data_IF_409233233860
#
_entry.id   IF_409233233860
#
_cell.length_a   1.000
_cell.length_b   1.000
_cell.length_c   1.000
_cell.angle_alpha   90.00
_cell.angle_beta   90.00
_cell.angle_gamma   90.00
#
_symmetry.space_group_name_H-M   'P 1'
#
loop_
_entity.id
_entity.type
_entity.pdbx_description
1 polymer ?
#
# COMPACT_ATOMS: atom_id res chain seq x y z
N UNK A 1 -18.71 -9.88 10.18
CA UNK A 1 -18.00 -10.39 11.18
C UNK A 1 -17.56 -8.83 12.03
N UNK A 2 -16.74 -8.85 13.08
CA UNK A 2 -16.76 -7.90 13.96
C UNK A 2 -15.14 -7.50 13.97
N UNK A 3 -14.95 -6.06 14.13
CA UNK A 3 -13.53 -5.56 14.03
C UNK A 3 -12.79 -6.46 14.87
N UNK A 4 -11.69 -6.46 15.12
CA UNK A 4 -10.68 -7.15 16.08
C UNK A 4 -9.55 -6.23 16.34
N UNK A 5 -9.40 -5.33 17.65
CA UNK A 5 -8.28 -4.27 17.85
C UNK A 5 -7.75 -4.28 19.04
N UNK A 6 -6.46 -4.32 19.11
CA UNK A 6 -5.18 -4.05 20.23
C UNK A 6 -5.08 -2.63 20.44
N UNK A 7 -5.26 -1.92 21.84
CA UNK A 7 -5.13 -0.75 21.87
C UNK A 7 -2.89 -1.26 22.44
N UNK A 8 -2.73 -0.73 21.34
CA UNK A 8 -1.69 -0.97 22.26
C UNK A 8 -0.03 0.29 21.23
N UNK A 9 1.55 0.35 21.44
CA UNK A 9 1.85 1.28 20.49
C UNK A 9 3.08 -0.16 20.67
N UNK A 10 3.01 -1.25 20.89
CA UNK A 10 3.96 -2.11 20.80
C UNK A 10 3.66 -2.72 19.10
N UNK A 11 5.27 -3.98 18.90
CA UNK A 11 4.92 -4.70 17.55
C UNK A 11 4.32 -5.54 17.80
N UNK A 12 3.71 -6.49 16.17
CA UNK A 12 3.48 -7.84 16.53
C UNK A 12 1.91 -8.04 17.51
N UNK A 13 1.29 -7.39 17.91
CA UNK A 13 -0.14 -7.49 18.88
C UNK A 13 -0.59 -8.41 18.26
N UNK A 14 -1.29 -8.43 16.85
CA UNK A 14 -2.10 -9.13 16.31
C UNK A 14 -2.04 -10.40 16.01
N UNK A 15 -2.29 -11.91 16.39
CA UNK A 15 -2.33 -12.99 15.32
C UNK A 15 -2.63 -12.69 13.85
N UNK A 16 -2.15 -13.79 13.45
CA UNK A 16 -2.53 -14.07 11.70
C UNK A 16 -4.25 -14.27 11.91
N UNK A 17 -4.96 -15.07 12.57
CA UNK A 17 -6.32 -14.94 12.44
C UNK A 17 -6.99 -13.98 12.37
N UNK A 18 -6.46 -12.85 13.69
CA UNK A 18 -7.14 -11.50 13.96
C UNK A 18 -7.09 -10.67 12.62
N UNK A 19 -5.09 -10.63 12.28
CA UNK A 19 -5.49 -10.06 10.96
C UNK A 19 -6.03 -10.55 9.61
N UNK A 20 -6.60 -11.82 9.57
CA UNK A 20 -7.27 -12.36 8.23
C UNK A 20 -8.41 -11.85 8.80
N UNK A 21 -9.34 -11.68 9.65
CA UNK A 21 -10.73 -11.54 10.26
C UNK A 21 -10.50 -9.74 9.68
N UNK A 22 -9.53 -8.86 10.43
CA UNK A 22 -9.46 -7.48 9.75
C UNK A 22 -9.30 -7.64 8.09
N UNK A 23 -8.62 -8.00 7.82
CA UNK A 23 -8.09 -7.88 6.51
C UNK A 23 -10.09 -8.50 5.61
N UNK A 24 -10.45 -9.51 6.02
CA UNK A 24 -11.67 -9.95 5.25
C UNK A 24 -12.42 -8.72 5.48
N UNK A 25 -13.03 -7.90 6.72
CA UNK A 25 -13.38 -6.46 6.45
C UNK A 25 -12.94 -5.51 5.93
N UNK A 26 -12.13 -4.79 5.42
CA UNK A 26 -11.35 -4.70 4.83
C UNK A 26 -11.23 -4.97 3.29
N UNK A 27 -11.25 -6.16 2.85
CA UNK A 27 -12.09 -6.37 1.22
C UNK A 27 -13.44 -6.11 1.29
N UNK A 28 -14.16 -6.54 1.88
CA UNK A 28 -15.65 -6.70 2.15
C UNK A 28 -15.93 -5.08 1.48
N UNK A 29 -14.94 -4.30 2.81
CA UNK A 29 -15.62 -2.94 2.20
C UNK A 29 -14.78 -2.58 0.51
N UNK A 30 -13.37 -2.21 0.86
CA UNK A 30 -12.92 -1.75 -0.31
C UNK A 30 -13.39 -2.16 -1.51
N UNK A 31 -13.35 -3.69 -1.88
CA UNK A 31 -13.45 -4.19 -2.88
C UNK A 31 -15.42 -4.41 -2.98
N UNK A 32 -16.12 -5.02 -2.09
CA UNK A 32 -17.31 -5.32 -2.20
C UNK A 32 -18.08 -4.35 -2.20
N UNK A 33 -17.57 -3.10 -1.53
CA UNK A 33 -18.66 -1.66 -1.89
C UNK A 33 -18.35 -0.70 -2.38
N UNK A 34 -16.96 -0.34 -2.40
CA UNK A 34 -16.19 0.81 -2.95
C UNK A 34 -15.39 0.46 -4.72
N UNK A 35 -16.04 -0.88 -4.64
CA UNK A 35 -14.99 -1.38 -6.58
C UNK A 35 -13.58 -1.47 -6.78
N UNK A 36 -12.69 -0.99 -5.32
CA UNK A 36 -11.23 -0.93 -5.67
C UNK A 36 -10.93 -2.77 -6.34
N UNK A 37 -9.99 -2.56 -7.34
CA UNK A 37 -9.26 -3.97 -7.45
C UNK A 37 -8.70 -4.64 -6.37
N UNK A 38 -8.77 -6.18 -6.43
CA UNK A 38 -8.22 -6.69 -5.05
C UNK A 38 -6.66 -7.00 -5.88
N UNK A 39 -5.98 -6.43 -6.63
CA UNK A 39 -4.31 -5.99 -6.79
C UNK A 39 -4.31 -4.51 -5.79
N UNK A 40 -4.94 -3.36 -6.13
CA UNK A 40 -4.98 -2.50 -5.20
C UNK A 40 -5.22 -2.61 -3.53
N UNK A 41 -6.09 -3.37 -3.00
CA UNK A 41 -6.49 -3.66 -2.14
C UNK A 41 -5.52 -4.45 -1.02
N UNK A 42 -4.43 -5.20 -1.98
CA UNK A 42 -3.64 -6.33 -1.76
C UNK A 42 -2.54 -5.85 -1.11
N UNK A 43 -2.06 -4.30 -1.94
CA UNK A 43 -1.25 -3.69 -1.98
C UNK A 43 -0.67 -2.71 -1.01
N UNK A 44 -2.36 -2.33 -0.34
CA UNK A 44 -2.57 -1.72 1.12
C UNK A 44 -2.56 -2.63 2.22
N UNK A 45 -2.69 -3.51 1.97
CA UNK A 45 -2.84 -4.49 2.90
C UNK A 45 -1.17 -4.80 3.45
N UNK A 46 -0.86 -4.91 2.16
CA UNK A 46 1.08 -4.92 2.66
C UNK A 46 1.33 -4.10 3.40
N UNK A 47 0.88 -2.84 3.09
CA UNK A 47 1.43 -1.41 3.77
C UNK A 47 0.90 -1.66 4.92
N UNK A 48 -0.15 -1.52 5.02
CA UNK A 48 -0.98 -1.81 6.70
C UNK A 48 -0.27 -2.94 7.58
N UNK A 49 -0.07 -3.88 7.17
CA UNK A 49 0.61 -5.06 7.97
C UNK A 49 1.93 -4.45 8.40
N UNK A 50 2.73 -3.64 7.78
CA UNK A 50 3.54 -3.33 7.99
C UNK A 50 3.84 -2.06 9.12
N UNK A 51 2.74 -1.09 8.66
CA UNK A 51 2.36 -0.12 9.99
C UNK A 51 1.83 -0.13 10.82
N UNK A 52 1.26 -1.66 11.03
CA UNK A 52 0.08 -1.35 11.78
C UNK A 52 -0.26 -2.76 12.08
N UNK A 53 0.59 -4.10 11.87
CA UNK A 53 0.05 -5.11 11.93
C UNK A 53 -1.81 -5.29 11.47
N UNK A 54 -2.49 -4.45 10.58
CA UNK A 54 -3.58 -4.56 10.21
C UNK A 54 -4.96 -4.24 11.96
N UNK A 55 -4.05 -3.70 12.59
CA UNK A 55 -4.99 -3.55 13.73
C UNK A 55 -4.94 -1.76 13.59
N UNK A 56 -6.45 -1.11 13.64
CA UNK A 56 -7.02 -0.06 13.85
C UNK A 56 -6.80 1.09 14.98
N UNK A 57 -6.38 -0.03 16.12
CA UNK A 57 -5.94 0.68 17.93
C UNK A 57 -4.30 0.73 17.62
N UNK A 58 -3.52 0.35 16.72
CA UNK A 58 -1.90 0.87 16.70
C UNK A 58 -1.27 2.50 16.77
N UNK A 59 -1.08 2.42 18.04
CA UNK A 59 -0.42 3.67 18.02
C UNK A 59 1.22 3.81 17.71
N UNK A 60 1.75 4.85 17.03
CA UNK A 60 3.36 4.28 16.86
C UNK A 60 4.37 3.74 17.75
N UNK A 61 4.72 3.03 17.08
CA UNK A 61 6.11 2.49 18.06
C UNK A 61 6.80 3.78 18.45
N UNK A 62 7.10 3.34 19.87
CA UNK A 62 7.62 4.65 20.60
C UNK A 62 7.33 6.42 21.05
N UNK A 63 5.83 6.07 20.61
CA UNK A 63 4.90 7.53 20.85
C UNK A 63 4.06 6.74 21.80
N UNK A 64 3.36 7.48 23.11
CA UNK A 64 2.71 6.76 24.55
C UNK A 64 1.11 6.66 23.67
N UNK A 65 0.16 5.76 24.23
CA UNK A 65 -0.68 5.42 23.73
C UNK A 65 -1.64 6.60 24.25
N UNK A 66 -2.42 7.17 23.10
CA UNK A 66 -3.34 8.12 23.31
C UNK A 66 -2.49 9.54 22.56
N UNK A 67 -0.97 9.65 21.87
CA UNK A 67 -1.02 10.41 21.34
C UNK A 67 -1.70 11.19 20.60
N UNK A 68 -1.42 12.64 20.11
CA UNK A 68 -1.88 13.50 18.53
C UNK A 68 -0.61 14.02 17.72
N UNK A 69 0.39 13.53 18.11
CA UNK A 69 1.24 13.63 17.36
C UNK A 69 2.37 12.62 16.47
N UNK A 70 2.45 11.42 16.86
CA UNK A 70 2.64 10.49 16.20
C UNK A 70 1.76 9.77 14.94
N UNK A 71 1.99 8.71 14.70
CA UNK A 71 1.17 7.66 13.63
C UNK A 71 0.16 7.02 14.62
N UNK A 72 -1.43 7.09 13.85
CA UNK A 72 -2.29 5.89 14.20
C UNK A 72 -2.87 5.26 13.52
N UNK A 73 -3.44 4.06 13.54
CA UNK A 73 -4.08 2.98 12.72
C UNK A 73 -3.73 2.30 12.01
N UNK A 74 -4.78 1.63 11.02
CA UNK A 74 -4.40 1.11 10.01
C UNK A 74 -3.61 1.43 8.59
N UNK A 75 -2.75 2.50 8.65
CA UNK A 75 -2.00 3.52 7.77
C UNK A 75 -0.99 4.35 8.75
N UNK A 76 -1.28 4.72 9.93
CA UNK A 76 -0.09 5.07 10.31
C UNK A 76 -0.68 6.69 10.04
N UNK A 77 -2.10 7.20 10.37
CA UNK A 77 -2.17 8.67 10.04
C UNK A 77 -1.00 9.87 10.63
N UNK A 78 -0.42 10.62 10.06
CA UNK A 78 0.63 11.40 10.80
C UNK A 78 0.51 12.56 10.14
N UNK A 79 0.14 13.40 11.39
CA UNK A 79 0.06 13.59 13.00
C UNK A 79 -1.01 12.56 13.37
N UNK A 80 -1.34 11.82 14.06
CA UNK A 80 -2.44 11.24 14.44
C UNK A 80 -3.96 11.29 14.59
N UNK A 81 -3.70 13.19 15.20
CA UNK A 81 -4.92 13.81 15.12
C UNK A 81 -5.59 14.49 14.15
N UNK A 82 -5.17 14.23 12.32
CA UNK A 82 -5.78 13.81 11.31
C UNK A 82 -7.04 13.06 11.73
N UNK A 83 -6.92 11.87 11.85
CA UNK A 83 -7.87 10.77 11.66
C UNK A 83 -8.70 11.23 13.29
N UNK A 84 -8.07 11.48 14.18
CA UNK A 84 -8.82 10.85 15.78
C UNK A 84 -9.82 12.60 15.64
N UNK A 85 -9.28 13.63 15.41
CA UNK A 85 -9.87 14.79 15.40
C UNK A 85 -11.23 14.67 14.13
N UNK A 86 -10.75 14.02 13.09
CA UNK A 86 -12.08 13.86 12.03
C UNK A 86 -13.22 12.59 12.78
N UNK A 87 -12.45 11.12 12.98
CA UNK A 87 -13.42 10.59 14.13
C UNK A 87 -14.62 11.48 15.06
N UNK A 88 -13.59 12.17 16.03
CA UNK A 88 -13.99 12.12 17.20
C UNK A 88 -15.47 13.51 16.69
N UNK A 89 -15.60 14.08 15.72
CA UNK A 89 -16.16 15.23 14.98
C UNK A 89 -17.35 14.70 14.74
N UNK A 90 -17.07 13.60 14.38
CA UNK A 90 -18.65 12.95 13.63
C UNK A 90 -18.69 11.64 14.18
N UNK A 91 -18.49 11.97 15.72
CA UNK A 91 -19.10 10.66 16.46
C UNK A 91 -18.72 9.42 16.46
N UNK A 92 -17.63 8.97 15.68
CA UNK A 92 -16.81 8.08 15.55
C UNK A 92 -16.25 7.26 16.48
N UNK A 93 -15.73 6.35 16.44
CA UNK A 93 -15.20 5.69 17.25
C UNK A 93 -13.54 5.61 16.53
N UNK A 94 -12.25 5.94 17.51
CA UNK A 94 -10.99 6.31 16.52
C UNK A 94 -10.41 4.91 16.68
N UNK A 95 -10.92 3.79 16.97
CA UNK A 95 -10.83 2.46 16.99
C UNK A 95 -11.04 1.81 15.93
N UNK A 96 -11.98 2.19 15.09
CA UNK A 96 -13.30 1.40 14.48
C UNK A 96 -12.27 1.40 12.69
N UNK A 97 -12.12 0.50 12.68
CA UNK A 97 -11.49 0.07 11.24
C UNK A 97 -12.84 0.62 10.29
N UNK A 98 -13.90 0.55 10.32
CA UNK A 98 -14.60 0.70 9.03
C UNK A 98 -14.49 2.28 9.04
N UNK A 99 -14.49 3.02 9.71
CA UNK A 99 -13.99 4.62 9.92
C UNK A 99 -13.17 4.65 9.27
N UNK A 100 -11.72 4.09 9.53
CA UNK A 100 -10.39 3.78 9.16
C UNK A 100 -10.62 3.27 7.40
N UNK A 101 -11.43 2.52 6.85
CA UNK A 101 -11.51 2.42 5.76
C UNK A 101 -12.31 3.43 5.11
N UNK A 102 -13.24 4.21 4.97
CA UNK A 102 -13.92 4.98 4.86
C UNK A 102 -13.11 6.36 4.38
N UNK A 103 -12.42 6.49 5.66
CA UNK A 103 -11.19 7.91 5.66
C UNK A 103 -10.74 7.36 4.30
N UNK A 104 -9.69 6.54 4.40
CA UNK A 104 -8.98 6.31 3.22
C UNK A 104 -9.21 6.11 1.95
N UNK A 105 -10.82 5.63 1.68
CA UNK A 105 -11.17 6.18 0.40
C UNK A 105 -11.84 7.63 -0.35
N UNK A 106 -12.25 8.31 0.68
CA UNK A 106 -12.56 9.51 0.57
C UNK A 106 -12.27 10.61 1.00
N UNK A 107 -10.85 10.25 1.79
CA UNK A 107 -10.06 11.59 2.65
C UNK A 107 -10.60 12.57 2.84
N UNK A 108 -11.25 12.52 4.16
CA UNK A 108 -12.55 13.65 4.21
C UNK A 108 -11.45 15.22 4.53
N UNK A 109 -10.74 15.04 5.37
CA UNK A 109 -9.60 15.85 5.16
C UNK A 109 -8.55 16.54 3.89
N UNK A 110 -8.40 16.03 2.65
CA UNK A 110 -7.47 16.35 1.53
C UNK A 110 -6.95 14.85 1.69
N UNK A 111 -6.46 14.84 0.34
CA UNK A 111 -5.61 13.53 0.12
C UNK A 111 -4.31 13.37 0.37
N UNK A 112 -3.88 12.60 0.85
CA UNK A 112 -2.63 11.97 1.46
C UNK A 112 -1.58 11.72 0.30
N UNK A 113 -2.51 11.13 -1.10
CA UNK A 113 -1.95 11.02 -2.02
C UNK A 113 -1.02 12.06 -2.87
N UNK A 114 0.36 11.41 -2.92
CA UNK A 114 1.06 12.64 -4.06
C UNK A 114 1.73 11.92 -4.89
N UNK A 115 1.13 12.00 -6.13
CA UNK A 115 1.92 11.28 -7.69
C UNK A 115 3.33 12.21 -7.54
N UNK A 116 4.09 10.84 -7.78
CA UNK A 116 5.45 10.93 -8.37
C UNK A 116 5.51 10.90 -9.97
N UNK A 117 6.94 11.57 -10.23
CA UNK A 117 7.35 11.25 -11.36
C UNK A 117 7.41 9.81 -11.84
N UNK A 118 7.98 8.66 -10.94
CA UNK A 118 8.16 7.09 -11.01
C UNK A 118 6.60 6.07 -10.80
N UNK A 119 5.96 7.16 -10.28
CA UNK A 119 4.61 6.95 -9.85
C UNK A 119 3.66 7.67 -10.27
N UNK A 120 2.76 8.03 -11.33
CA UNK A 120 2.02 9.46 -11.88
C UNK A 120 0.80 9.20 -11.72
N UNK A 121 0.32 7.97 -11.61
CA UNK A 121 -0.85 7.44 -11.33
C UNK A 121 -1.58 8.59 -10.27
N UNK A 122 -2.81 9.08 -10.75
CA UNK A 122 -3.57 8.91 -9.83
C UNK A 122 -4.60 8.59 -8.38
N UNK A 123 -4.89 9.22 -7.62
CA UNK A 123 -5.34 7.80 -6.60
C UNK A 123 -6.92 7.05 -6.75
N UNK A 124 -7.24 7.79 -7.68
CA UNK A 124 -8.32 7.09 -8.54
C UNK A 124 -7.88 6.26 -9.16
N UNK A 125 -7.36 6.47 -10.41
CA UNK A 125 -6.40 4.75 -11.46
C UNK A 125 -5.57 3.75 -10.17
N UNK A 126 -5.21 4.47 -9.16
CA UNK A 126 -4.60 3.80 -8.28
C UNK A 126 -5.85 2.73 -7.80
N UNK A 127 -7.03 2.81 -7.30
CA UNK A 127 -7.75 2.20 -6.54
C UNK A 127 -8.72 1.53 -7.63
N UNK A 128 -8.09 1.70 -9.30
CA UNK A 128 -8.79 1.02 -9.91
C UNK A 128 -7.64 0.02 -10.69
N UNK A 129 -6.77 0.17 -10.22
CA UNK A 129 -5.41 -0.54 -11.03
C UNK A 129 -5.24 -1.53 -11.01
N UNK A 130 -4.97 -2.49 -12.28
CA UNK A 130 -4.41 -4.08 -12.21
C UNK A 130 -3.22 -4.30 -12.45
N UNK A 131 -2.37 -3.34 -12.48
CA UNK A 131 -1.12 -3.70 -12.06
C UNK A 131 -0.82 -4.62 -11.02
N UNK A 132 0.63 -5.14 -10.94
CA UNK A 132 1.09 -6.23 -10.35
C UNK A 132 1.12 -5.84 -8.80
N UNK A 133 0.77 -6.21 -7.71
CA UNK A 133 0.73 -6.19 -6.24
C UNK A 133 2.11 -5.60 -6.16
N UNK A 134 2.96 -6.20 -7.08
CA UNK A 134 4.16 -5.63 -5.98
C UNK A 134 4.64 -4.02 -6.51
N UNK A 135 4.15 -3.50 -7.82
CA UNK A 135 4.28 -2.05 -8.66
C UNK A 135 3.31 -1.46 -7.59
N UNK A 136 1.90 -1.57 -7.41
CA UNK A 136 1.09 -0.71 -6.57
C UNK A 136 1.08 -0.97 -4.96
N UNK A 137 2.07 -1.65 -4.71
CA UNK A 137 2.61 -1.96 -2.88
C UNK A 137 3.63 -1.31 -3.20
N UNK A 138 4.69 -0.96 -4.10
CA UNK A 138 5.40 0.34 -4.03
C UNK A 138 5.04 1.25 -4.15
N UNK A 139 3.96 1.55 -5.26
CA UNK A 139 3.29 2.62 -5.46
C UNK A 139 2.59 3.57 -4.50
N UNK A 140 1.80 3.00 -3.41
CA UNK A 140 1.42 3.38 -2.41
C UNK A 140 1.97 3.74 -1.28
N UNK A 141 3.10 2.50 -1.17
CA UNK A 141 4.31 3.39 -0.37
C UNK A 141 4.95 4.44 -0.52
N UNK A 142 5.37 5.19 -1.80
CA UNK A 142 5.61 6.30 -2.34
C UNK A 142 4.58 7.22 -2.43
N UNK A 143 3.30 7.24 -2.66
CA UNK A 143 2.79 8.04 -3.35
C UNK A 143 1.73 8.46 -1.87
N UNK A 144 1.38 7.48 -1.03
CA UNK A 144 0.60 7.75 0.14
C UNK A 144 1.45 7.50 0.97
N UNK A 145 2.08 6.51 1.75
CA UNK A 145 2.86 7.03 3.03
C UNK A 145 3.54 7.37 3.30
N UNK A 146 4.72 7.53 1.83
CA UNK A 146 5.94 8.49 2.33
C UNK A 146 7.05 7.92 3.61
N UNK A 147 6.76 6.66 4.06
CA UNK A 147 7.30 6.58 4.92
C UNK A 147 8.92 6.39 4.92
N UNK A 148 9.97 6.94 6.33
CA UNK A 148 11.12 7.28 6.06
C UNK A 148 12.02 6.10 5.89
N UNK A 149 11.86 4.82 6.44
CA UNK A 149 11.98 3.68 6.58
C UNK A 149 11.30 2.78 5.32
N UNK A 150 11.58 2.21 3.93
CA UNK A 150 10.64 1.68 3.15
C UNK A 150 10.08 0.16 3.60
N UNK A 151 11.27 -0.32 3.93
CA UNK A 151 10.97 -1.31 3.62
C UNK A 151 9.97 -2.67 2.78
N UNK A 152 10.70 -1.92 1.74
CA UNK A 152 9.38 -2.52 0.28
C UNK A 152 9.84 -4.16 0.05
N UNK A 153 10.73 -4.84 0.27
CA UNK A 153 10.91 -5.94 -0.39
C UNK A 153 9.84 -7.14 1.02
N UNK A 154 9.42 -6.55 2.31
CA UNK A 154 8.49 -7.09 3.08
C UNK A 154 7.28 -6.71 2.82
N UNK A 155 7.29 -5.19 2.56
CA UNK A 155 5.70 -5.30 2.19
C UNK A 155 5.39 -5.93 1.21
N UNK A 156 6.18 -5.94 0.04
CA UNK A 156 5.70 -6.62 -1.10
C UNK A 156 5.59 -8.38 -0.96
N UNK A 157 5.93 -8.84 -0.20
CA UNK A 157 6.18 -10.28 0.29
C UNK A 157 4.74 -10.12 0.94
N UNK A 158 4.22 -9.27 2.18
CA UNK A 158 2.69 -9.65 2.51
C UNK A 158 1.97 -8.91 1.99
N UNK A 159 1.62 -8.07 0.82
CA UNK A 159 0.85 -7.67 0.13
C UNK A 159 0.62 -9.25 -0.64
N UNK A 160 1.58 -9.61 -1.55
CA UNK A 160 1.23 -10.72 -2.17
C UNK A 160 0.67 -12.00 -1.53
N UNK A 161 0.70 -12.28 -0.52
CA UNK A 161 0.29 -13.03 0.69
C UNK A 161 -1.28 -13.00 0.99
N UNK A 162 -1.57 -11.89 1.28
CA UNK A 162 -2.91 -11.04 1.47
C UNK A 162 -3.60 -11.07 -0.17
N UNK A 163 -2.79 -11.35 -1.18
CA UNK A 163 -3.92 -11.78 -2.30
C UNK A 163 -4.45 -12.93 -2.81
N UNK A 164 -3.01 -13.55 -2.42
CA UNK A 164 -3.18 -15.36 -2.00
C UNK A 164 -4.18 -15.51 -1.32
N UNK A 165 -3.86 -15.19 -0.37
CA UNK A 165 -5.03 -15.14 0.25
C UNK A 165 -6.88 -14.85 0.13
N UNK A 166 -6.41 -13.80 -0.24
CA UNK A 166 -8.29 -13.26 -0.81
C UNK A 166 -8.76 -13.75 -1.85
N UNK A 167 -7.86 -14.02 -2.82
CA UNK A 167 -7.91 -14.74 -4.35
C UNK A 167 -8.12 -16.34 -4.17
N UNK A 168 -6.98 -17.20 -3.04
CA UNK A 168 -6.97 -18.34 -3.55
C UNK A 168 -5.76 -18.81 -4.63
N UNK A 169 -5.13 -17.60 -5.40
CA UNK A 169 -4.08 -17.65 -6.31
C UNK A 169 -2.91 -16.96 -6.19
N UNK A 170 -2.13 -17.29 -7.02
CA UNK A 170 -0.70 -16.34 -6.40
C UNK A 170 -0.80 -15.00 -7.58
N UNK A 171 -0.59 -14.41 -7.28
CA UNK A 171 -0.46 -13.14 -8.00
C UNK A 171 -0.18 -12.71 -9.74
N UNK A 172 -1.07 -12.40 -10.59
CA UNK A 172 -0.30 -12.28 -12.03
C UNK A 172 1.26 -11.86 -11.50
N UNK A 173 2.22 -12.80 -12.38
CA UNK A 173 3.25 -12.10 -12.56
C UNK A 173 3.35 -10.86 -13.64
N UNK A 174 4.51 -9.83 -13.15
CA UNK A 174 4.24 -8.88 -14.18
C UNK A 174 5.12 -9.24 -15.84
N UNK A 175 3.75 -8.76 -16.65
CA UNK A 175 4.58 -8.91 -17.99
C UNK A 175 5.91 -8.89 -18.10
N UNK A 176 6.66 -10.37 -18.86
CA UNK A 176 8.34 -9.74 -19.03
C UNK A 176 8.37 -8.80 -19.93
N UNK A 177 9.63 -7.88 -19.43
CA UNK A 177 10.08 -6.66 -19.92
C UNK A 177 10.07 -7.06 -21.29
N UNK A 178 9.39 -6.68 -22.43
CA UNK A 178 9.50 -6.98 -24.14
C UNK A 178 11.28 -6.89 -24.21
N UNK A 179 11.61 -8.28 -24.91
CA UNK A 179 12.60 -8.37 -25.13
C UNK A 179 12.97 -7.44 -26.73
N UNK A 180 12.16 -6.53 -27.20
CA UNK A 180 12.30 -5.79 -28.15
C UNK A 180 12.88 -4.49 -27.91
N UNK A 181 12.86 -4.32 -26.72
CA UNK A 181 13.44 -3.16 -26.05
C UNK A 181 15.07 -2.53 -25.87
N UNK A 182 15.60 -4.02 -25.74
CA UNK A 182 17.18 -4.19 -25.65
C UNK A 182 17.65 -3.57 -26.90
N UNK A 183 17.76 -2.15 -27.80
CA UNK A 183 18.61 -1.99 -28.77
C UNK A 183 19.99 -1.53 -27.98
N UNK A 184 20.88 -2.61 -27.66
CA UNK A 184 22.48 -2.59 -27.27
C UNK A 184 23.23 -1.67 -28.01
N UNK A 185 23.51 -0.86 -26.98
CA UNK A 185 24.41 0.30 -27.12
C UNK A 185 25.93 -0.41 -27.47
N UNK A 186 25.98 -1.39 -27.78
CA UNK A 186 27.13 -2.29 -28.35
C UNK A 186 27.21 -2.74 -29.93
N UNK A 187 27.53 -2.34 -30.66
CA UNK A 187 27.96 -2.10 -32.12
C UNK A 187 28.14 -1.14 -33.15
N UNK A 188 28.13 0.11 -32.45
CA UNK A 188 28.66 1.34 -33.07
C UNK A 188 29.93 1.46 -33.70
N UNK A 189 30.81 0.92 -33.23
CA UNK A 189 31.91 1.29 -33.08
C UNK A 189 32.93 -0.06 -33.82
N UNK A 190 32.17 -0.60 -34.54
CA UNK A 190 33.47 -1.58 -35.34
C UNK A 190 32.81 -1.86 -36.94
N UNK A 191 32.01 -0.87 -37.64
CA UNK A 191 31.99 -1.02 -39.07
C UNK A 191 32.44 0.76 -39.68
N UNK A 192 33.68 1.06 -38.59
CA UNK A 192 34.49 2.52 -39.33
C UNK A 192 35.57 1.84 -40.13
N UNK A 193 35.63 0.63 -40.52
CA UNK A 193 37.42 0.59 -40.79
C UNK A 193 37.64 -0.76 -41.49
N UNK A 194 37.04 -0.27 -43.29
CA UNK A 194 37.26 -1.17 -44.21
C UNK A 194 36.44 -0.77 -46.12
N UNK A 195 36.62 0.77 -46.44
CA UNK A 195 37.03 1.14 -47.41
C UNK A 195 37.98 1.95 -47.48
N UNK A 196 39.07 1.00 -48.66
CA UNK A 196 40.11 2.04 -49.37
C UNK A 196 40.99 0.63 -49.65
N UNK A 197 40.66 0.38 -51.14
CA UNK A 197 41.78 -0.20 -52.26
C UNK A 197 41.29 -1.43 -52.93
N UNK A 198 40.68 -0.88 -53.82
CA UNK A 198 41.13 -1.51 -55.20
C UNK A 198 42.09 -0.99 -55.96
N UNK A 199 42.66 -1.77 -56.56
CA UNK A 199 43.63 -1.58 -57.99
C UNK A 199 43.68 -0.29 -58.87
#
# INVERSE_FOLDING_TARGET
MSWVYHITNTAGSMTQAEMQQNVDEIYNQLCGVYHWTVEAVSAVLGNMQHESYINPAQTQIGYPIGTESGGYGLVQWTPASKFKNWARANNHAIESGFWQIYALNFSPWGTEWISTSAFPESYDDFKNSTQSVAYLTECFLRDYERAGVSALSQRIAYAESWYTYLTGHAPPVPPDPDPSGYRSKAKVWLFMRNRNRKF
#
